data_IF_730369700188
#
_entry.id   IF_730369700188
#
_cell.length_a   1.000
_cell.length_b   1.000
_cell.length_c   1.000
_cell.angle_alpha   90.00
_cell.angle_beta   90.00
_cell.angle_gamma   90.00
#
_symmetry.space_group_name_H-M   'P 1'
#
loop_
_entity.id
_entity.type
_entity.pdbx_description
1 polymer ?
#
# COMPACT_ATOMS: atom_id res chain seq x y z
N UNK A 1 -22.97 -36.10 -26.00
CA UNK A 1 -22.80 -34.99 -25.90
C UNK A 1 -23.10 -34.85 -24.57
N UNK A 2 -22.07 -34.33 -23.51
CA UNK A 2 -22.18 -34.12 -22.23
C UNK A 2 -21.80 -32.61 -21.85
N UNK A 3 -22.74 -31.56 -21.68
CA UNK A 3 -22.73 -30.27 -21.53
C UNK A 3 -22.51 -30.16 -19.99
N UNK A 4 -20.95 -29.68 -19.85
CA UNK A 4 -20.24 -29.10 -18.99
C UNK A 4 -21.28 -28.37 -18.31
N UNK A 5 -21.66 -28.40 -17.18
CA UNK A 5 -22.45 -27.02 -16.35
C UNK A 5 -21.54 -26.39 -15.96
N UNK A 6 -21.79 -25.26 -15.94
CA UNK A 6 -20.54 -24.24 -16.04
C UNK A 6 -21.39 -23.28 -15.05
N UNK A 7 -21.06 -23.62 -13.70
CA UNK A 7 -21.67 -23.90 -12.40
C UNK A 7 -21.71 -21.73 -12.26
N UNK A 8 -22.72 -21.44 -12.20
CA UNK A 8 -23.27 -20.03 -12.36
C UNK A 8 -22.30 -18.99 -11.22
N UNK A 9 -21.48 -18.53 -11.17
CA UNK A 9 -20.65 -17.76 -10.35
C UNK A 9 -21.06 -16.75 -9.78
N UNK A 10 -21.64 -16.36 -9.19
CA UNK A 10 -22.31 -15.11 -8.42
C UNK A 10 -20.96 -14.71 -8.26
N UNK A 11 -20.89 -13.39 -8.49
CA UNK A 11 -20.04 -12.40 -8.16
C UNK A 11 -20.22 -12.03 -6.88
N UNK A 12 -19.40 -12.24 -6.22
CA UNK A 12 -19.99 -12.38 -4.62
C UNK A 12 -19.01 -11.27 -4.19
N UNK A 13 -19.57 -10.00 -3.80
CA UNK A 13 -19.30 -8.35 -3.42
C UNK A 13 -17.99 -8.65 -2.26
N UNK A 14 -17.32 -9.82 -1.94
CA UNK A 14 -16.31 -10.27 -0.83
C UNK A 14 -15.07 -9.65 -1.66
N UNK A 15 -14.54 -9.04 -0.60
CA UNK A 15 -12.90 -8.09 -0.34
C UNK A 15 -12.40 -9.36 -0.50
N UNK A 16 -10.98 -9.51 -1.25
CA UNK A 16 -10.00 -10.25 -1.39
C UNK A 16 -8.43 -9.71 -0.87
N UNK A 17 -8.04 -10.27 0.30
CA UNK A 17 -6.72 -9.60 0.68
C UNK A 17 -5.41 -10.67 0.69
N UNK A 18 -4.59 -9.99 0.31
CA UNK A 18 -3.68 -10.95 0.64
C UNK A 18 -2.19 -10.34 1.72
N UNK A 19 -1.86 -11.44 2.05
CA UNK A 19 -0.51 -11.33 2.94
C UNK A 19 0.52 -10.31 2.10
N UNK A 20 0.75 -8.71 3.06
CA UNK A 20 2.51 -7.61 2.44
C UNK A 20 3.58 -8.89 2.95
N UNK A 21 3.60 -9.83 3.73
CA UNK A 21 5.10 -9.92 3.83
C UNK A 21 6.11 -10.54 2.81
N UNK A 22 7.29 -10.51 2.43
CA UNK A 22 7.30 -10.92 1.18
C UNK A 22 7.45 -12.68 0.94
N UNK A 23 7.24 -13.43 0.33
CA UNK A 23 7.17 -14.70 -0.13
C UNK A 23 6.27 -15.26 0.76
N UNK A 24 5.06 -14.46 1.14
CA UNK A 24 4.22 -15.07 2.29
C UNK A 24 2.88 -15.20 0.69
N UNK A 25 2.22 -16.50 0.37
CA UNK A 25 0.86 -16.52 -0.58
C UNK A 25 -0.58 -16.61 0.26
N UNK A 26 -0.72 -16.52 1.52
CA UNK A 26 -1.85 -16.56 2.43
C UNK A 26 -2.69 -15.37 1.82
N UNK A 27 -4.24 -15.55 1.75
CA UNK A 27 -4.98 -15.03 1.15
C UNK A 27 -5.94 -15.28 2.11
N UNK A 28 -6.84 -14.21 2.48
CA UNK A 28 -7.61 -14.32 3.08
C UNK A 28 -9.33 -13.75 1.94
N UNK A 29 -10.59 -14.00 2.08
CA UNK A 29 -11.80 -13.09 1.93
C UNK A 29 -12.39 -12.34 2.95
N UNK A 30 -12.92 -11.75 3.09
CA UNK A 30 -14.34 -11.15 4.05
C UNK A 30 -15.75 -10.77 3.23
N UNK A 31 -16.32 -10.73 4.14
CA UNK A 31 -17.71 -10.43 3.52
C UNK A 31 -17.61 -8.86 2.51
N UNK A 32 -18.54 -8.43 2.18
CA UNK A 32 -18.98 -6.74 2.09
C UNK A 32 -18.76 -6.28 2.88
N UNK A 33 -19.12 -6.38 3.79
CA UNK A 33 -18.84 -5.73 5.22
C UNK A 33 -17.62 -5.27 5.75
N UNK A 34 -17.30 -6.60 5.43
CA UNK A 34 -15.52 -6.63 6.05
C UNK A 34 -15.12 -6.92 7.50
N UNK A 35 -16.42 -7.12 7.99
CA UNK A 35 -16.79 -7.65 9.67
C UNK A 35 -16.12 -9.12 9.41
N UNK A 36 -16.44 -10.00 8.69
CA UNK A 36 -16.74 -11.62 8.56
C UNK A 36 -15.26 -11.88 7.69
N UNK A 37 -15.03 -12.97 7.86
CA UNK A 37 -13.85 -13.70 7.04
C UNK A 37 -14.57 -15.27 6.89
N UNK A 38 -14.95 -14.94 5.09
CA UNK A 38 -15.48 -15.71 4.34
C UNK A 38 -14.85 -17.07 4.23
N UNK A 39 -13.82 -16.72 3.88
CA UNK A 39 -12.24 -17.83 3.40
C UNK A 39 -11.37 -17.47 3.21
N UNK A 40 -10.05 -18.39 4.00
CA UNK A 40 -9.26 -18.44 4.67
C UNK A 40 -8.15 -19.40 3.23
N UNK A 41 -6.94 -19.07 3.19
CA UNK A 41 -6.07 -20.25 2.27
C UNK A 41 -4.83 -19.77 2.40
N UNK A 42 -3.89 -20.97 2.45
CA UNK A 42 -2.68 -21.05 2.95
C UNK A 42 -2.39 -20.69 4.90
N UNK A 43 -1.78 -21.02 5.10
CA UNK A 43 -1.48 -20.52 6.66
C UNK A 43 0.05 -19.64 6.59
N UNK A 44 0.27 -18.50 7.15
CA UNK A 44 1.09 -18.05 7.05
C UNK A 44 2.92 -18.41 7.28
N UNK A 45 4.04 -18.08 6.81
CA UNK A 45 5.66 -18.74 6.15
C UNK A 45 5.88 -17.97 7.25
N UNK A 46 5.29 -17.09 8.07
CA UNK A 46 6.18 -15.94 8.56
C UNK A 46 5.74 -15.43 9.88
N UNK A 47 6.66 -15.37 11.17
CA UNK A 47 5.95 -14.65 12.19
C UNK A 47 5.09 -13.42 11.85
N UNK A 48 4.06 -13.50 13.35
CA UNK A 48 3.57 -12.18 13.04
C UNK A 48 4.17 -10.83 12.93
N UNK A 49 3.65 -9.78 12.07
CA UNK A 49 4.76 -8.68 12.46
C UNK A 49 4.21 -7.76 13.07
N UNK A 50 5.24 -7.50 13.66
CA UNK A 50 5.56 -6.51 15.21
C UNK A 50 4.37 -5.27 15.39
N UNK A 51 4.14 -5.00 16.20
CA UNK A 51 3.19 -3.74 16.38
C UNK A 51 3.95 -2.67 15.94
N UNK A 52 5.38 -2.34 16.06
CA UNK A 52 6.48 -0.89 16.00
C UNK A 52 6.63 -1.08 14.26
N UNK A 53 6.35 -2.22 13.64
CA UNK A 53 6.12 -2.15 12.21
C UNK A 53 5.03 -1.41 11.41
N UNK A 54 3.89 -1.82 12.29
CA UNK A 54 2.82 -1.47 11.76
C UNK A 54 2.47 -0.03 12.01
N UNK A 55 2.68 0.47 13.12
CA UNK A 55 3.01 1.83 13.29
C UNK A 55 3.99 2.52 12.35
N UNK A 56 4.68 2.21 11.93
CA UNK A 56 5.67 2.46 10.85
C UNK A 56 4.66 2.96 9.55
N UNK A 57 4.43 1.46 9.35
CA UNK A 57 4.03 1.70 7.99
C UNK A 57 2.21 2.19 7.75
N UNK A 58 1.58 2.86 9.19
CA UNK A 58 0.90 3.64 9.04
C UNK A 58 1.10 4.90 9.12
N UNK A 59 2.48 5.22 10.04
CA UNK A 59 2.77 7.08 9.65
C UNK A 59 3.63 6.89 8.38
N UNK A 60 3.94 6.33 7.90
CA UNK A 60 4.05 5.75 6.16
C UNK A 60 3.18 6.25 5.06
N UNK A 61 2.10 6.07 5.43
CA UNK A 61 0.94 5.75 4.73
C UNK A 61 -0.08 7.10 4.96
N UNK A 62 0.15 7.79 5.73
CA UNK A 62 -0.23 8.84 6.34
C UNK A 62 0.10 10.15 5.72
N UNK A 63 1.63 9.98 5.91
CA UNK A 63 2.80 10.84 5.34
C UNK A 63 2.52 10.98 3.99
N UNK A 64 2.54 9.63 2.85
CA UNK A 64 2.22 9.81 1.71
C UNK A 64 1.40 10.44 1.05
N UNK A 65 -0.01 9.88 1.88
CA UNK A 65 -1.35 10.79 1.47
C UNK A 65 -1.41 11.81 1.36
N UNK A 66 -1.04 12.81 2.82
CA UNK A 66 -0.83 13.83 3.05
C UNK A 66 0.27 14.68 1.98
N UNK A 67 0.83 14.26 1.73
CA UNK A 67 2.04 14.39 0.43
C UNK A 67 1.27 14.65 -0.86
N UNK A 68 0.53 13.45 -1.12
CA UNK A 68 -0.42 13.93 -2.55
C UNK A 68 -1.44 14.65 -2.49
N UNK A 69 -1.66 15.17 -1.26
CA UNK A 69 -2.86 16.11 -0.94
C UNK A 69 -2.51 17.53 -1.65
N UNK A 70 -0.95 17.76 -1.04
CA UNK A 70 -0.20 19.00 -0.95
C UNK A 70 0.83 19.09 -1.58
N UNK A 71 1.34 19.20 -3.23
CA UNK A 71 2.54 18.70 -3.45
C UNK A 71 3.63 19.79 -3.52
N UNK A 72 2.91 21.38 -2.63
CA UNK A 72 3.95 22.12 -2.26
C UNK A 72 4.68 21.99 -0.88
N UNK A 73 4.03 21.53 -0.11
CA UNK A 73 4.91 21.30 1.35
C UNK A 73 5.61 20.39 1.14
N UNK A 74 6.86 20.81 2.12
CA UNK A 74 8.03 20.46 2.15
C UNK A 74 8.16 19.12 2.38
N UNK A 75 8.59 18.03 2.13
CA UNK A 75 8.94 16.68 2.65
C UNK A 75 8.82 16.38 4.13
N UNK A 76 9.70 17.35 4.49
CA UNK A 76 10.21 17.44 6.05
C UNK A 76 9.39 18.14 6.94
N UNK A 77 8.75 18.37 6.43
CA UNK A 77 7.10 19.45 7.19
C UNK A 77 6.19 18.42 6.75
N UNK A 78 6.15 17.98 6.24
CA UNK A 78 5.23 16.90 6.29
C UNK A 78 5.52 15.55 7.18
N UNK A 79 6.45 15.43 7.07
CA UNK A 79 7.45 13.95 8.12
C UNK A 79 6.97 14.19 9.48
N UNK A 80 7.80 16.09 9.82
CA UNK A 80 7.78 16.32 11.31
C UNK A 80 6.35 16.48 11.90
N UNK A 81 5.33 16.82 11.32
CA UNK A 81 3.82 17.15 11.37
C UNK A 81 3.57 15.84 12.39
N UNK A 82 3.42 14.31 11.38
CA UNK A 82 3.09 13.52 11.37
C UNK A 82 3.48 12.70 12.57
N UNK A 83 5.16 12.71 12.90
CA UNK A 83 5.84 12.19 13.89
C UNK A 83 5.94 13.40 15.41
N UNK A 84 5.21 14.43 15.20
CA UNK A 84 4.83 14.81 15.93
C UNK A 84 3.44 14.54 16.97
N UNK A 85 2.61 14.42 15.91
CA UNK A 85 1.03 13.56 16.39
C UNK A 85 1.37 12.78 17.22
N UNK A 86 2.33 11.95 16.93
CA UNK A 86 2.36 10.06 16.76
C UNK A 86 3.58 10.14 17.95
N UNK A 87 3.94 10.73 19.17
CA UNK A 87 5.52 10.12 19.80
C UNK A 87 5.47 9.12 20.44
N UNK A 88 4.75 8.01 20.39
CA UNK A 88 5.06 6.39 20.90
C UNK A 88 5.88 5.64 19.65
N UNK A 89 5.83 6.58 18.53
CA UNK A 89 6.30 5.27 17.47
C UNK A 89 8.11 5.13 17.52
N UNK A 90 8.67 4.12 17.98
CA UNK A 90 10.03 3.83 17.78
C UNK A 90 10.54 3.79 16.62
N UNK A 91 10.90 5.36 16.08
CA UNK A 91 11.91 5.50 14.40
C UNK A 91 13.36 5.64 14.45
N UNK A 92 13.43 4.59 13.48
CA UNK A 92 15.38 4.94 13.67
C UNK A 92 15.26 5.64 12.44
N UNK A 93 16.65 5.81 11.87
CA UNK A 93 17.27 7.14 11.37
C UNK A 93 16.55 6.70 9.48
N UNK A 94 16.61 4.97 9.35
CA UNK A 94 16.26 4.27 8.61
C UNK A 94 15.14 4.78 7.63
N UNK A 95 14.20 4.75 8.94
CA UNK A 95 12.46 4.91 8.68
C UNK A 95 12.44 6.51 7.79
N UNK A 96 12.70 7.10 8.39
CA UNK A 96 12.80 8.59 8.16
C UNK A 96 13.29 9.13 6.49
N UNK A 97 14.27 8.45 6.30
CA UNK A 97 14.98 8.23 5.07
C UNK A 97 14.01 7.80 4.05
N UNK A 98 13.61 6.54 4.57
CA UNK A 98 12.34 6.04 3.40
C UNK A 98 11.58 6.55 3.42
N UNK A 99 10.57 6.88 4.27
CA UNK A 99 9.03 8.00 4.27
C UNK A 99 9.25 8.93 3.43
N UNK A 100 10.89 9.98 3.62
CA UNK A 100 11.40 11.19 2.87
C UNK A 100 11.29 10.60 1.15
N UNK A 101 11.95 9.49 1.25
CA UNK A 101 11.79 9.05 -0.55
C UNK A 101 10.55 9.01 -0.55
N UNK A 102 9.48 8.20 -0.35
CA UNK A 102 8.38 7.92 -0.11
C UNK A 102 7.65 9.22 -1.08
N UNK A 103 7.25 10.04 -0.16
CA UNK A 103 6.99 11.21 -0.34
C UNK A 103 7.31 12.31 -1.23
N UNK A 104 8.64 12.39 -1.60
CA UNK A 104 9.04 12.47 -2.93
C UNK A 104 8.81 12.25 -3.93
N UNK A 105 8.86 10.77 -3.93
CA UNK A 105 8.71 10.23 -5.07
C UNK A 105 7.01 10.36 -5.74
N UNK A 106 5.98 10.35 -4.55
CA UNK A 106 4.83 10.57 -4.47
C UNK A 106 4.67 12.17 -5.53
N UNK A 107 5.12 12.89 -4.60
CA UNK A 107 5.52 14.59 -5.22
C UNK A 107 5.38 14.43 -6.64
N UNK A 108 6.67 13.98 -7.00
CA UNK A 108 7.22 13.97 -8.58
C UNK A 108 6.09 13.38 -9.36
N UNK A 109 5.54 12.25 -8.74
CA UNK A 109 4.74 11.48 -9.56
C UNK A 109 3.38 12.55 -10.03
N UNK A 110 2.99 12.86 -8.98
CA UNK A 110 1.67 14.00 -8.90
C UNK A 110 2.09 15.06 -10.11
N UNK A 111 3.39 15.49 -10.13
CA UNK A 111 3.58 16.71 -10.88
C UNK A 111 4.16 15.88 -11.99
N UNK A 112 4.08 14.92 -12.58
CA UNK A 112 4.55 14.19 -13.75
C UNK A 112 6.14 14.25 -14.20
N UNK A 113 7.15 14.54 -12.99
CA UNK A 113 8.41 14.64 -13.36
C UNK A 113 8.93 13.38 -13.33
N UNK A 114 8.61 12.83 -13.93
CA UNK A 114 8.82 10.81 -13.83
C UNK A 114 10.28 10.98 -14.28
N UNK A 115 11.52 10.44 -13.15
CA UNK A 115 12.64 10.10 -13.80
C UNK A 115 12.68 8.58 -13.12
N UNK A 116 13.07 8.22 -14.49
CA UNK A 116 13.26 6.12 -15.00
C UNK A 116 14.07 5.93 -14.11
N UNK A 117 15.33 6.39 -13.26
CA UNK A 117 15.97 6.15 -12.40
C UNK A 117 15.74 5.63 -11.27
N UNK A 118 14.83 6.46 -10.82
CA UNK A 118 14.73 6.34 -9.28
C UNK A 118 13.92 4.93 -9.03
N UNK A 119 13.28 4.14 -10.13
CA UNK A 119 12.70 2.75 -9.57
C UNK A 119 13.24 1.67 -9.61
N UNK A 120 15.04 1.87 -10.03
CA UNK A 120 15.79 0.82 -9.56
C UNK A 120 16.33 0.68 -8.12
N UNK A 121 16.08 1.33 -6.93
CA UNK A 121 16.61 1.44 -5.45
C UNK A 121 15.40 1.31 -4.50
N UNK A 122 13.95 0.90 -4.56
CA UNK A 122 13.30 0.64 -3.96
C UNK A 122 12.83 -0.78 -3.70
N UNK A 123 12.50 -1.25 -2.04
CA UNK A 123 11.75 -2.33 -1.53
C UNK A 123 10.16 -2.02 -2.47
N UNK A 124 9.97 -3.42 -3.21
CA UNK A 124 8.88 -3.74 -3.72
C UNK A 124 7.30 -3.38 -2.69
N UNK A 125 6.88 -2.48 -2.50
CA UNK A 125 5.80 -2.36 -2.08
C UNK A 125 4.86 -1.66 -3.27
N UNK A 126 4.71 -1.20 -4.68
CA UNK A 126 4.50 -1.19 -5.93
C UNK A 126 3.91 -2.10 -6.62
N UNK A 127 3.22 -3.11 -5.67
CA UNK A 127 1.98 -4.08 -6.64
C UNK A 127 0.94 -3.32 -7.10
N UNK A 128 0.55 -2.73 -8.13
CA UNK A 128 -0.35 -2.51 -9.34
C UNK A 128 -1.30 -1.64 -8.72
N UNK A 129 -0.78 -0.51 -8.96
CA UNK A 129 -1.95 0.50 -9.55
C UNK A 129 -1.80 0.06 -11.04
N UNK A 130 -2.07 -0.62 -12.06
CA UNK A 130 -2.37 0.05 -13.21
C UNK A 130 -3.75 0.56 -13.44
N UNK A 131 -3.45 2.16 -13.27
CA UNK A 131 -4.77 2.18 -14.30
C UNK A 131 -3.24 3.70 -14.61
N UNK A 132 -3.66 3.68 -15.86
CA UNK A 132 -2.96 4.63 -16.91
C UNK A 132 -4.25 5.86 -16.62
N UNK A 133 -3.18 7.23 -16.42
CA UNK A 133 -3.97 8.19 -17.12
C UNK A 133 -3.57 8.11 -18.44
N UNK A 134 -4.68 7.58 -19.37
CA UNK A 134 -5.30 7.65 -20.56
C UNK A 134 -5.91 8.95 -20.66
N UNK A 135 -5.07 9.69 -21.47
CA UNK A 135 -5.66 10.71 -22.54
C UNK A 135 -7.12 10.71 -22.88
N UNK A 136 -7.93 11.64 -22.32
CA UNK A 136 -9.36 11.67 -22.72
C UNK A 136 -9.26 13.50 -22.86
N UNK A 137 -8.49 13.61 -23.98
CA UNK A 137 -8.94 15.15 -24.39
C UNK A 137 -9.79 14.56 -25.64
N UNK A 138 -10.23 15.77 -26.08
CA UNK A 138 -11.59 15.79 -27.78
C UNK A 138 -12.15 14.62 -27.66
#
# INVERSE_FOLDING_TARGET
MSRTQISSRKESEDTSWQCTTKGCLARLKTDHEQENIVWSRRDHNHDPVSADSVTRQILRTECKRKAAENLTERPSKVIMKEIVSKPDTDLVPKDLIAIRFVIECTINWRRGEYFREMYASLPICLSRVSSSPELIKS
#
